data_IF_720076655640
#
_entry.id   IF_720076655640
#
_cell.length_a   1.000
_cell.length_b   1.000
_cell.length_c   1.000
_cell.angle_alpha   90.00
_cell.angle_beta   90.00
_cell.angle_gamma   90.00
#
_symmetry.space_group_name_H-M   'P 1'
#
loop_
_entity.id
_entity.type
_entity.pdbx_description
1 polymer ?
#
# COMPACT_ATOMS: atom_id res chain seq x y z
N UNK A 1 -12.20 24.61 65.16
CA UNK A 1 -12.77 24.23 63.85
C UNK A 1 -11.78 24.98 62.60
N UNK A 2 -10.26 24.53 62.92
CA UNK A 2 -9.34 25.07 62.11
C UNK A 2 -8.92 25.03 60.50
N UNK A 3 -8.69 26.22 60.12
CA UNK A 3 -7.69 26.26 58.87
C UNK A 3 -7.50 25.36 57.83
N UNK A 4 -7.56 25.70 56.59
CA UNK A 4 -6.90 24.56 55.54
C UNK A 4 -5.53 24.96 55.16
N UNK A 5 -5.13 23.45 54.41
CA UNK A 5 -3.47 22.84 54.42
C UNK A 5 -2.75 22.94 52.51
N UNK A 6 -1.84 23.60 52.39
CA UNK A 6 -1.35 24.14 51.46
C UNK A 6 -1.01 23.13 50.57
N UNK A 7 -1.19 22.69 48.96
CA UNK A 7 0.09 22.62 47.69
C UNK A 7 1.39 22.36 48.34
N UNK A 8 1.37 21.33 46.74
CA UNK A 8 2.49 21.18 46.60
C UNK A 8 2.63 20.36 45.43
N UNK A 9 3.32 21.09 44.24
CA UNK A 9 3.82 20.78 42.76
C UNK A 9 3.96 18.92 42.65
N UNK A 10 3.64 18.92 41.15
CA UNK A 10 4.27 18.57 40.03
C UNK A 10 4.42 17.75 38.61
N UNK A 11 4.72 18.56 37.70
CA UNK A 11 4.62 18.62 36.28
C UNK A 11 5.18 17.01 36.34
N UNK A 12 4.47 16.53 35.35
CA UNK A 12 5.21 15.30 34.23
C UNK A 12 4.22 15.43 33.02
N UNK A 13 4.18 15.98 32.51
CA UNK A 13 4.28 15.69 30.38
C UNK A 13 4.45 14.03 30.71
N UNK A 14 3.89 13.27 30.46
CA UNK A 14 4.35 12.22 29.92
C UNK A 14 2.83 11.64 28.72
N UNK A 15 3.84 12.74 27.41
CA UNK A 15 3.52 12.74 25.46
C UNK A 15 4.47 11.66 25.27
N UNK A 16 3.34 10.37 25.01
CA UNK A 16 3.63 9.31 23.72
C UNK A 16 2.52 8.72 23.47
N UNK A 17 2.37 9.25 21.98
CA UNK A 17 2.31 8.63 20.81
C UNK A 17 0.64 8.08 20.47
N UNK A 18 0.35 8.73 19.13
CA UNK A 18 -0.49 8.11 18.34
C UNK A 18 -0.82 6.41 18.51
N UNK A 19 -1.29 5.73 19.16
CA UNK A 19 -1.45 4.47 19.20
C UNK A 19 -2.04 4.42 18.01
N UNK A 20 -1.10 3.88 16.51
CA UNK A 20 -1.81 3.21 15.41
C UNK A 20 -1.99 1.89 16.04
N UNK A 21 -3.63 1.84 16.21
CA UNK A 21 -3.85 0.14 16.14
C UNK A 21 -4.21 -0.44 14.60
N UNK A 22 -2.97 -0.90 13.69
CA UNK A 22 -2.88 -0.90 12.96
C UNK A 22 -3.75 -2.35 12.41
N UNK A 23 -4.92 -2.55 12.35
CA UNK A 23 -5.73 -3.43 12.37
C UNK A 23 -5.27 -5.00 11.63
N UNK A 24 -5.69 -5.79 11.97
CA UNK A 24 -5.74 -7.32 11.14
C UNK A 24 -5.48 -7.18 10.31
N UNK A 25 -6.96 -6.47 9.58
CA UNK A 25 -7.66 -6.28 8.16
C UNK A 25 -5.82 -6.21 7.37
N UNK A 26 -5.03 -4.94 8.01
CA UNK A 26 -4.45 -4.10 7.06
C UNK A 26 -3.12 -4.63 7.00
N UNK A 27 -2.75 -5.44 7.99
CA UNK A 27 -1.71 -6.96 7.87
C UNK A 27 -1.40 -8.02 7.36
N UNK A 28 -2.92 -8.21 7.19
CA UNK A 28 -3.04 -9.44 6.02
C UNK A 28 -3.38 -9.16 4.65
N UNK A 29 -3.96 -7.46 4.72
CA UNK A 29 -3.87 -7.16 2.89
C UNK A 29 -2.36 -7.05 2.57
N UNK A 30 -1.42 -7.00 3.61
CA UNK A 30 -0.05 -6.25 3.17
C UNK A 30 0.63 -7.29 2.80
N UNK A 31 0.43 -8.64 3.43
CA UNK A 31 0.76 -10.00 3.56
C UNK A 31 0.42 -10.65 2.30
N UNK A 32 -0.81 -10.19 1.66
CA UNK A 32 -1.28 -10.80 0.72
C UNK A 32 -0.81 -10.15 -0.45
N UNK A 33 -0.52 -8.96 -0.41
CA UNK A 33 -0.12 -8.20 -1.67
C UNK A 33 1.43 -8.50 -1.92
N UNK A 34 2.33 -8.87 -0.32
CA UNK A 34 3.60 -9.23 -0.63
C UNK A 34 3.53 -10.58 -1.61
N UNK A 35 2.94 -11.63 -1.12
CA UNK A 35 2.65 -12.80 -1.99
C UNK A 35 2.18 -12.93 -3.45
N UNK A 36 1.56 -11.56 -3.62
CA UNK A 36 1.17 -11.30 -5.07
C UNK A 36 2.12 -11.00 -5.51
N UNK A 37 2.93 -10.06 -4.78
CA UNK A 37 4.17 -9.34 -5.82
C UNK A 37 5.83 -10.76 -5.98
N UNK A 38 5.57 -11.31 -5.01
CA UNK A 38 6.35 -12.73 -5.06
C UNK A 38 6.36 -13.35 -6.41
N UNK A 39 4.80 -13.31 -6.67
CA UNK A 39 4.44 -14.50 -7.61
C UNK A 39 4.29 -14.01 -9.11
N UNK A 40 4.24 -12.42 -8.86
CA UNK A 40 4.42 -11.86 -10.15
C UNK A 40 6.20 -11.65 -10.35
N UNK A 41 7.03 -11.71 -9.69
CA UNK A 41 8.31 -11.40 -9.71
C UNK A 41 8.99 -12.98 -10.60
N UNK A 42 8.14 -13.94 -9.98
CA UNK A 42 8.60 -15.37 -10.14
C UNK A 42 7.51 -15.79 -11.45
N UNK A 43 7.07 -15.21 -11.94
CA UNK A 43 6.57 -15.09 -13.66
C UNK A 43 6.76 -14.27 -14.47
N UNK A 44 7.42 -13.10 -13.74
CA UNK A 44 8.26 -12.30 -14.75
C UNK A 44 7.38 -11.87 -15.13
N UNK A 45 6.30 -10.90 -14.87
CA UNK A 45 5.28 -10.54 -15.40
C UNK A 45 5.90 -8.98 -15.92
N UNK A 46 6.95 -8.60 -15.48
CA UNK A 46 6.98 -7.08 -15.70
C UNK A 46 6.22 -5.93 -14.97
N UNK A 47 5.59 -6.02 -13.89
CA UNK A 47 5.03 -5.30 -13.09
C UNK A 47 5.67 -4.77 -12.05
N UNK A 48 5.87 -3.53 -11.87
CA UNK A 48 6.26 -3.07 -10.46
C UNK A 48 5.07 -2.98 -9.66
N UNK A 49 5.51 -2.55 -8.31
CA UNK A 49 5.00 -2.48 -6.97
C UNK A 49 3.20 -2.03 -7.30
N UNK A 50 3.53 -0.76 -7.66
CA UNK A 50 2.59 0.06 -8.21
C UNK A 50 1.74 -0.27 -9.43
N UNK A 51 2.21 -0.77 -9.80
CA UNK A 51 1.55 -1.08 -11.21
C UNK A 51 0.24 -2.24 -10.94
N UNK A 52 0.84 -3.44 -10.39
CA UNK A 52 0.35 -4.75 -9.80
C UNK A 52 -0.25 -4.06 -8.62
N UNK A 53 -0.61 -3.19 -7.47
CA UNK A 53 -1.80 -2.58 -6.65
C UNK A 53 -2.68 -1.76 -7.21
N UNK A 54 -2.14 -1.59 -8.67
CA UNK A 54 -3.35 -0.96 -10.02
C UNK A 54 -4.18 -1.58 -9.70
N UNK A 55 -3.60 -3.19 -10.27
CA UNK A 55 -4.24 -3.90 -11.15
C UNK A 55 -5.16 -4.40 -10.39
N UNK A 56 -5.13 -4.78 -9.25
CA UNK A 56 -5.76 -5.77 -8.03
C UNK A 56 -6.98 -4.29 -7.79
N UNK A 57 -6.41 -3.26 -7.85
CA UNK A 57 -7.94 -2.69 -7.25
C UNK A 57 -8.86 -2.67 -8.86
N UNK A 58 -8.46 -2.43 -10.11
CA UNK A 58 -9.00 -2.54 -11.03
C UNK A 58 -9.74 -3.50 -10.99
N UNK A 59 -9.26 -5.31 -10.67
CA UNK A 59 -10.15 -5.95 -10.66
C UNK A 59 -11.06 -5.98 -9.62
N UNK A 60 -11.24 -5.69 -8.50
CA UNK A 60 -11.33 -5.41 -7.10
C UNK A 60 -13.11 -4.68 -7.48
N UNK A 61 -12.83 -3.44 -8.51
CA UNK A 61 -13.79 -3.06 -9.33
C UNK A 61 -14.64 -3.37 -10.17
N UNK A 62 -14.03 -4.53 -10.16
CA UNK A 62 -15.31 -5.42 -11.29
C UNK A 62 -14.51 -5.51 -12.84
N UNK A 63 -13.56 -4.85 -12.92
CA UNK A 63 -12.68 -4.86 -14.69
C UNK A 63 -12.22 -6.92 -14.55
N UNK A 64 -12.30 -7.04 -15.84
CA UNK A 64 -11.92 -8.32 -16.34
C UNK A 64 -10.32 -8.32 -16.56
N UNK A 65 -9.89 -9.58 -15.44
CA UNK A 65 -8.51 -9.85 -15.57
C UNK A 65 -7.55 -10.29 -16.72
N UNK A 66 -8.50 -10.65 -17.85
CA UNK A 66 -7.62 -11.28 -18.87
C UNK A 66 -7.52 -9.91 -19.55
N UNK A 67 -9.06 -8.81 -19.96
CA UNK A 67 -8.87 -8.17 -20.90
C UNK A 67 -7.96 -7.20 -20.66
N UNK A 68 -7.60 -6.44 -18.99
CA UNK A 68 -6.64 -5.80 -18.49
C UNK A 68 -5.37 -6.37 -18.58
N UNK A 69 -5.26 -7.57 -18.59
CA UNK A 69 -3.56 -8.21 -18.89
C UNK A 69 -3.55 -7.80 -20.33
N UNK A 70 -4.21 -8.49 -21.45
CA UNK A 70 -3.96 -7.41 -22.90
C UNK A 70 -3.88 -6.13 -22.97
N UNK A 71 -4.94 -5.14 -22.31
CA UNK A 71 -4.37 -3.90 -22.18
C UNK A 71 -3.22 -3.55 -21.63
N UNK A 72 -2.57 -3.84 -20.60
CA UNK A 72 -1.16 -3.56 -19.80
C UNK A 72 -0.21 -3.95 -21.14
N UNK A 73 -0.21 -5.50 -21.51
CA UNK A 73 0.95 -5.78 -22.53
C UNK A 73 0.88 -4.89 -23.80
N UNK A 74 -0.10 -4.79 -24.26
CA UNK A 74 -0.26 -4.24 -25.49
C UNK A 74 -0.02 -2.41 -25.47
N UNK A 75 -0.25 -1.35 -24.35
CA UNK A 75 0.84 -0.33 -23.35
C UNK A 75 1.95 -0.62 -23.58
N UNK A 76 2.65 -1.46 -22.61
CA UNK A 76 3.85 -1.73 -22.35
C UNK A 76 4.57 -1.56 -24.06
N UNK A 77 4.01 -2.54 -24.59
CA UNK A 77 4.58 -2.86 -26.42
C UNK A 77 4.78 -1.28 -27.09
N UNK A 78 3.55 -0.73 -27.08
CA UNK A 78 3.50 0.72 -27.92
C UNK A 78 4.86 1.71 -26.68
N UNK A 79 4.89 0.92 -26.15
CA UNK A 79 5.71 2.59 -25.12
C UNK A 79 7.51 2.45 -25.54
N UNK A 80 7.47 0.46 -25.69
CA UNK A 80 8.83 0.19 -26.17
C UNK A 80 8.97 0.89 -27.49
N UNK A 81 8.19 0.41 -28.42
CA UNK A 81 7.99 0.90 -29.73
C UNK A 81 8.10 2.62 -29.94
N UNK A 82 7.65 3.01 -29.35
CA UNK A 82 8.08 4.22 -29.31
C UNK A 82 9.02 5.32 -29.12
N UNK A 83 9.54 4.06 -27.95
CA UNK A 83 11.23 4.61 -27.50
C UNK A 83 12.13 4.30 -28.78
N UNK A 84 11.66 3.39 -29.51
CA UNK A 84 12.41 2.65 -30.15
C UNK A 84 12.87 3.66 -31.59
N UNK A 85 11.34 4.15 -31.74
CA UNK A 85 11.22 4.59 -32.99
C UNK A 85 11.99 6.48 -33.01
N UNK A 86 12.15 7.10 -31.51
CA UNK A 86 12.72 8.11 -31.11
C UNK A 86 13.91 7.95 -31.00
N UNK A 87 14.70 6.90 -31.39
CA UNK A 87 16.34 6.65 -30.92
C UNK A 87 16.69 6.72 -32.66
#
# INVERSE_FOLDING_TARGET
MGFPREEKDSKSATNTNPSVEESNADKVAAATFGILAEISSLLNTGLDNEELLMCIKLIENGVNPTTLALLVNNVKQQCEHISELKR
#
